data_IF_319721355012
#
_entry.id   IF_319721355012
#
_cell.length_a   1.000
_cell.length_b   1.000
_cell.length_c   1.000
_cell.angle_alpha   90.00
_cell.angle_beta   90.00
_cell.angle_gamma   90.00
#
_symmetry.space_group_name_H-M   'P 1'
#
loop_
_entity.id
_entity.type
_entity.pdbx_description
1 polymer ?
#
# COMPACT_ATOMS: atom_id res chain seq x y z
N UNK A 1 -6.27 12.66 3.12
CA UNK A 1 -5.38 10.88 3.12
C UNK A 1 -5.22 10.59 1.14
N UNK A 2 -4.10 9.96 1.21
CA UNK A 2 -3.82 8.89 -0.09
C UNK A 2 -3.64 7.83 -0.22
N UNK A 3 -4.50 7.09 -1.11
CA UNK A 3 -4.33 5.97 -1.70
C UNK A 3 -3.41 6.13 -2.48
N UNK A 4 -2.86 4.73 -2.31
CA UNK A 4 -1.90 4.47 -3.36
C UNK A 4 -0.89 3.33 -3.25
N UNK A 5 -0.05 2.50 -4.40
CA UNK A 5 0.13 0.65 -4.24
C UNK A 5 -0.77 -0.24 -4.05
N UNK A 6 -1.98 0.19 -5.46
CA UNK A 6 -2.77 -0.74 -5.71
C UNK A 6 -2.26 -2.29 -5.78
N UNK A 7 -3.27 -3.07 -5.08
CA UNK A 7 -2.83 -4.49 -5.45
C UNK A 7 -4.14 -5.00 -5.99
N UNK A 8 -5.23 -4.92 -5.82
CA UNK A 8 -7.15 -5.04 -5.90
C UNK A 8 -7.35 -4.01 -6.06
N UNK A 9 -9.48 -3.75 -6.79
CA UNK A 9 -9.76 -3.01 -7.13
C UNK A 9 -10.48 -2.50 -5.48
N UNK A 10 -10.27 -3.15 -4.76
CA UNK A 10 -10.49 -2.40 -3.61
C UNK A 10 -10.15 -1.40 -2.62
N UNK A 11 -9.23 -1.28 -3.24
CA UNK A 11 -8.19 -0.16 -2.87
C UNK A 11 -9.03 0.91 -3.43
N UNK A 12 -9.49 1.17 -4.55
CA UNK A 12 -10.16 2.64 -4.99
C UNK A 12 -11.90 2.35 -4.39
N UNK A 13 -12.65 1.51 -5.23
CA UNK A 13 -13.94 0.64 -4.45
C UNK A 13 -14.39 1.60 -3.31
N UNK A 14 -13.76 1.10 -2.36
CA UNK A 14 -13.69 0.57 -1.04
C UNK A 14 -13.72 2.35 -0.10
N UNK A 15 -12.99 3.57 -0.73
CA UNK A 15 -12.76 4.85 -0.48
C UNK A 15 -13.58 5.66 -0.95
N UNK A 16 -14.48 5.40 -1.91
CA UNK A 16 -15.14 6.11 -2.30
C UNK A 16 -16.04 6.91 -1.40
N UNK A 17 -16.26 8.43 -1.71
CA UNK A 17 -16.91 9.29 -0.33
C UNK A 17 -16.32 9.97 0.75
N UNK A 18 -15.59 9.54 0.70
CA UNK A 18 -14.68 10.19 1.37
C UNK A 18 -13.61 11.56 1.30
N UNK A 19 -13.22 12.11 1.95
CA UNK A 19 -12.00 13.10 1.52
C UNK A 19 -10.67 12.85 1.34
N UNK A 20 -10.98 11.69 0.65
CA UNK A 20 -9.46 10.92 0.33
C UNK A 20 -9.00 10.84 -1.39
N UNK A 21 -8.02 11.22 -1.61
CA UNK A 21 -7.32 11.20 -3.03
C UNK A 21 -7.10 10.03 -3.40
N UNK A 22 -7.52 9.40 -4.29
CA UNK A 22 -7.11 7.78 -5.28
C UNK A 22 -6.07 8.01 -6.11
N UNK A 23 -4.99 7.83 -6.09
CA UNK A 23 -3.69 7.83 -6.91
C UNK A 23 -3.27 6.17 -7.53
N UNK A 24 -4.53 5.67 -8.57
CA UNK A 24 -3.95 4.52 -8.96
C UNK A 24 -3.03 4.45 -10.43
N UNK A 25 -1.66 3.54 -10.16
CA UNK A 25 -0.88 4.05 -11.10
C UNK A 25 -1.98 3.31 -12.47
N UNK A 26 -1.13 3.83 -13.49
CA UNK A 26 -1.88 3.95 -14.98
C UNK A 26 -2.46 2.53 -15.16
N UNK A 27 -1.11 1.32 -15.08
CA UNK A 27 -2.19 -0.42 -15.46
C UNK A 27 -3.48 -0.44 -14.44
N UNK A 28 -3.57 0.40 -13.72
CA UNK A 28 -4.72 0.23 -12.63
C UNK A 28 -5.68 0.89 -13.44
N UNK A 29 -5.69 2.50 -13.97
CA UNK A 29 -6.26 3.17 -14.27
C UNK A 29 -7.21 2.23 -15.62
N UNK A 30 -6.62 1.87 -16.79
CA UNK A 30 -6.90 1.13 -17.35
C UNK A 30 -7.63 0.01 -17.01
N UNK A 31 -7.34 -0.76 -16.19
CA UNK A 31 -8.54 -1.68 -15.91
C UNK A 31 -9.41 -1.79 -14.96
N UNK A 32 -9.51 -0.52 -14.15
CA UNK A 32 -10.73 -0.16 -13.27
C UNK A 32 -11.72 0.48 -15.00
N UNK A 33 -11.23 1.53 -15.85
CA UNK A 33 -11.92 1.79 -16.41
C UNK A 33 -12.60 0.79 -17.61
N UNK A 34 -11.79 -0.67 -18.10
CA UNK A 34 -11.91 -1.79 -18.54
C UNK A 34 -13.40 -2.23 -17.89
N UNK A 35 -13.08 -1.90 -16.32
CA UNK A 35 -13.83 -3.35 -15.51
C UNK A 35 -15.33 -2.97 -16.05
N UNK A 36 -15.52 -1.50 -15.99
CA UNK A 36 -16.69 -0.91 -16.33
C UNK A 36 -18.23 -1.10 -14.88
N UNK A 37 -16.65 -0.55 -13.76
CA UNK A 37 -17.74 -1.50 -12.47
C UNK A 37 -18.09 -0.10 -12.26
N UNK A 38 -18.93 -0.19 -11.12
CA UNK A 38 -19.86 1.50 -10.93
C UNK A 38 -19.74 1.74 -9.55
N UNK A 39 -18.74 1.89 -8.75
CA UNK A 39 -18.59 1.84 -6.92
C UNK A 39 -19.95 2.46 -6.43
N UNK A 40 -20.43 1.78 -5.25
CA UNK A 40 -21.18 2.79 -4.42
C UNK A 40 -20.06 4.15 -3.83
N UNK A 41 -21.20 5.61 -3.80
CA UNK A 41 -20.57 6.20 -3.99
C UNK A 41 -20.21 6.44 -2.65
N UNK A 42 -20.90 6.08 -1.33
CA UNK A 42 -20.60 5.79 -0.19
C UNK A 42 -19.78 4.60 0.34
N UNK A 43 -18.95 4.01 -0.56
CA UNK A 43 -18.17 3.05 0.49
C UNK A 43 -17.68 3.29 1.16
N UNK A 44 -16.80 4.59 1.37
CA UNK A 44 -16.51 4.35 2.39
C UNK A 44 -17.12 4.61 4.41
N UNK A 45 -17.96 4.86 4.25
CA UNK A 45 -18.83 4.88 5.18
C UNK A 45 -19.73 3.85 5.49
N UNK A 46 -19.22 2.55 4.45
CA UNK A 46 -19.50 0.75 4.93
C UNK A 46 -18.61 0.23 5.93
N UNK A 47 -19.36 -0.39 7.09
CA UNK A 47 -18.47 -1.49 7.93
C UNK A 47 -17.96 -2.30 7.14
N UNK A 48 -16.97 -2.87 7.09
CA UNK A 48 -16.41 -4.11 6.77
C UNK A 48 -16.72 -5.25 7.04
N UNK A 49 -17.28 -6.46 6.25
CA UNK A 49 -18.34 -7.76 6.84
C UNK A 49 -17.52 -8.25 7.71
N UNK A 50 -18.41 -8.17 9.15
CA UNK A 50 -17.79 -8.91 10.23
C UNK A 50 -17.04 -10.39 10.01
N UNK A 51 -17.92 -11.07 9.01
CA UNK A 51 -17.57 -12.24 8.47
C UNK A 51 -15.72 -12.57 7.99
N UNK A 52 -15.60 -11.45 7.36
CA UNK A 52 -14.59 -11.17 7.18
C UNK A 52 -13.12 -10.51 8.15
N UNK A 53 -13.55 -9.60 8.52
CA UNK A 53 -12.89 -9.12 9.75
C UNK A 53 -12.57 -9.72 10.63
N UNK A 54 -13.47 -10.58 11.47
CA UNK A 54 -13.58 -10.86 12.72
C UNK A 54 -12.69 -12.20 12.73
N UNK A 55 -12.51 -13.40 11.68
CA UNK A 55 -11.18 -13.88 11.24
C UNK A 55 -9.62 -13.64 11.78
N UNK A 56 -9.33 -12.35 11.06
CA UNK A 56 -8.55 -11.72 10.83
C UNK A 56 -8.08 -11.22 12.22
N UNK A 57 -8.71 -10.57 13.07
CA UNK A 57 -8.23 -9.85 14.57
C UNK A 57 -8.10 -10.94 14.81
N UNK A 58 -8.58 -12.03 14.86
CA UNK A 58 -8.94 -13.16 15.80
C UNK A 58 -7.29 -13.99 15.51
N UNK A 59 -6.96 -14.11 15.00
CA UNK A 59 -5.96 -15.13 14.44
C UNK A 59 -4.63 -14.34 13.50
N UNK A 60 -4.50 -12.93 13.86
CA UNK A 60 -3.62 -12.34 13.32
C UNK A 60 -3.65 -11.09 14.14
N UNK A 61 -2.47 -11.47 15.19
CA UNK A 61 -1.90 -9.94 16.19
C UNK A 61 -1.61 -9.20 15.35
N UNK A 62 -0.72 -9.33 13.96
CA UNK A 62 -0.20 -8.32 14.05
C UNK A 62 -1.15 -7.49 12.72
N UNK A 63 -2.02 -7.95 11.99
CA UNK A 63 -3.49 -7.49 11.44
C UNK A 63 -3.78 -6.35 12.63
N UNK A 64 -4.20 -6.70 13.49
CA UNK A 64 -5.00 -5.99 14.68
C UNK A 64 -4.36 -4.76 14.81
N UNK A 65 -2.92 -4.54 15.28
CA UNK A 65 -1.91 -3.61 15.43
C UNK A 65 -1.91 -2.49 14.32
N UNK A 66 -2.04 -3.26 13.01
CA UNK A 66 -2.59 -2.38 11.93
C UNK A 66 -3.73 -1.43 11.57
N UNK A 67 -5.12 -2.34 12.05
CA UNK A 67 -6.27 -2.25 11.66
C UNK A 67 -6.87 -0.96 13.12
N UNK A 68 -7.07 -1.29 14.39
CA UNK A 68 -6.86 -0.68 15.20
C UNK A 68 -6.33 0.53 15.31
N UNK A 69 -7.06 1.96 15.78
CA UNK A 69 -6.87 2.80 15.85
C UNK A 69 -5.46 3.41 16.11
N UNK A 70 -5.42 2.70 17.92
CA UNK A 70 -4.01 2.71 18.56
C UNK A 70 -3.86 1.41 18.78
N UNK A 71 -3.48 1.06 17.43
CA UNK A 71 -2.86 -0.43 17.82
C UNK A 71 -1.48 -0.57 17.75
N UNK A 72 -0.75 0.15 17.54
CA UNK A 72 0.62 1.22 17.17
C UNK A 72 1.21 2.45 17.56
N UNK A 73 1.90 2.55 18.99
CA UNK A 73 2.27 3.43 19.23
C UNK A 73 3.87 3.99 18.43
N UNK A 74 3.79 5.29 18.43
CA UNK A 74 4.94 6.23 17.35
C UNK A 74 5.78 5.56 17.26
N UNK A 75 6.22 5.35 18.53
CA UNK A 75 7.79 4.30 18.99
C UNK A 75 7.87 2.59 18.57
N UNK A 76 6.98 2.15 18.53
CA UNK A 76 6.65 1.07 18.14
C UNK A 76 7.15 0.83 16.46
N UNK A 77 6.39 2.01 15.86
CA UNK A 77 6.96 1.86 14.12
C UNK A 77 7.99 1.60 13.57
N UNK A 78 9.50 1.46 14.94
CA UNK A 78 10.61 1.64 14.38
C UNK A 78 10.86 0.32 14.31
N UNK A 79 10.05 -0.97 15.04
CA UNK A 79 10.33 -2.28 14.73
C UNK A 79 9.09 -2.72 14.30
N UNK A 80 8.40 -1.91 13.13
CA UNK A 80 7.39 -3.16 13.00
C UNK A 80 7.77 -3.09 11.42
N UNK A 81 7.21 -4.63 11.22
CA UNK A 81 7.65 -5.38 10.55
C UNK A 81 7.56 -4.54 8.88
N UNK A 82 6.05 -4.60 8.62
CA UNK A 82 5.65 -3.64 7.74
C UNK A 82 6.56 -1.99 7.40
N UNK A 83 6.59 -1.76 8.37
CA UNK A 83 7.69 -0.43 8.13
C UNK A 83 8.78 -0.45 7.48
N UNK A 84 9.33 -1.45 9.12
CA UNK A 84 11.33 -2.14 7.95
C UNK A 84 11.08 -2.38 7.07
N UNK A 85 10.25 -3.45 6.24
CA UNK A 85 10.31 -3.92 4.93
C UNK A 85 10.30 -2.98 3.73
N UNK A 86 9.14 -1.69 4.26
CA UNK A 86 8.94 -0.49 3.79
C UNK A 86 10.48 0.48 3.46
N UNK A 87 10.53 0.50 4.29
CA UNK A 87 12.07 1.45 4.49
C UNK A 87 13.33 0.47 3.77
N UNK A 88 13.14 -0.41 3.76
CA UNK A 88 14.27 -1.49 3.41
C UNK A 88 14.21 -1.28 1.33
N UNK A 89 13.23 -1.55 1.97
CA UNK A 89 12.82 -1.26 0.16
C UNK A 89 12.93 0.37 -0.56
N UNK A 90 13.00 1.20 0.44
CA UNK A 90 13.81 2.49 -0.21
C UNK A 90 14.97 2.51 -0.13
N UNK A 91 15.74 2.13 0.59
CA UNK A 91 16.93 2.08 1.22
C UNK A 91 17.73 1.44 -0.29
N UNK A 92 17.24 0.23 -0.43
CA UNK A 92 18.05 -0.67 -1.48
C UNK A 92 17.54 0.18 -2.81
N UNK A 93 16.48 0.72 -3.04
CA UNK A 93 16.42 1.61 -4.17
C UNK A 93 17.44 2.83 -4.88
N UNK A 94 17.68 3.36 -3.44
CA UNK A 94 18.72 4.49 -3.49
C UNK A 94 20.27 4.01 -3.80
N UNK A 95 20.28 2.57 -3.24
CA UNK A 95 21.50 2.19 -3.50
C UNK A 95 21.78 1.30 -5.12
N UNK A 96 20.97 1.13 -5.98
CA UNK A 96 20.41 0.44 -7.06
C UNK A 96 20.86 1.44 -8.32
N UNK A 97 20.41 2.90 -7.32
CA UNK A 97 20.22 4.04 -8.66
C UNK A 97 21.31 4.51 -8.71
N UNK A 98 22.58 4.42 -7.36
CA UNK A 98 23.49 5.24 -7.36
C UNK A 98 24.51 4.05 -7.96
N UNK A 99 24.39 3.06 -8.01
CA UNK A 99 25.07 1.68 -9.11
C UNK A 99 24.80 1.81 -10.38
N UNK A 100 23.49 2.24 -10.50
CA UNK A 100 23.65 2.37 -12.29
C UNK A 100 24.16 3.73 -12.12
N UNK A 101 24.38 4.55 -11.62
CA UNK A 101 24.90 5.62 -11.91
C UNK A 101 26.44 5.82 -12.43
N UNK A 102 27.17 5.19 -10.91
CA UNK A 102 28.48 4.74 -11.06
C UNK A 102 28.71 3.65 -12.45
N UNK A 103 28.01 2.82 -12.84
CA UNK A 103 28.21 2.04 -13.55
C UNK A 103 27.85 2.70 -15.31
N UNK A 104 27.13 3.70 -15.61
CA UNK A 104 27.33 4.59 -16.67
C UNK A 104 28.65 5.73 -16.46
N UNK A 105 28.73 6.13 -15.21
CA UNK A 105 30.33 6.75 -15.61
C UNK A 105 31.20 6.18 -15.58
N UNK A 106 31.50 5.18 -14.90
CA UNK A 106 33.02 4.31 -15.34
C UNK A 106 32.46 2.74 -15.33
N UNK A 107 32.14 2.50 -16.87
CA UNK A 107 31.82 1.07 -17.20
C UNK A 107 32.90 0.39 -17.14
N UNK A 108 31.98 -0.82 -16.67
CA UNK A 108 33.05 -2.14 -16.50
C UNK A 108 33.71 -2.64 -17.63
N UNK A 109 34.99 -2.76 -17.63
CA UNK A 109 35.78 -2.99 -19.23
C UNK A 109 34.86 -4.66 -19.63
N UNK A 110 34.98 -5.18 -18.13
CA UNK A 110 34.71 -7.17 -18.21
C UNK A 110 33.69 -7.11 -18.53
N UNK A 111 32.72 -6.50 -18.96
CA UNK A 111 30.88 -6.61 -19.39
C UNK A 111 30.93 -6.16 -20.71
#
# INVERSE_FOLDING_TARGET
>A
MLSAAFRNHMHWSQIIGGDCVISPPYGWQVKINKAGIIPNPNSIDEPVDPRILQPMLDNLPEFRKMYDADGLKVDEFTNFGATLRTLRGFLQSVNDLEAFVRDVTVPNPDK
#
